data_IF_093120255629
#
_entry.id   IF_093120255629
#
_cell.length_a   1.000
_cell.length_b   1.000
_cell.length_c   1.000
_cell.angle_alpha   90.00
_cell.angle_beta   90.00
_cell.angle_gamma   90.00
#
_symmetry.space_group_name_H-M   'P 1'
#
loop_
_entity.id
_entity.type
_entity.pdbx_description
1 polymer ?
#
# COMPACT_ATOMS: atom_id res chain seq x y z
N UNK A 1 33.45 1.10 4.17
CA UNK A 1 32.70 1.29 3.93
C UNK A 1 31.26 1.83 4.56
N UNK A 2 31.20 3.40 4.32
CA UNK A 2 30.44 4.19 5.40
C UNK A 2 28.86 4.17 5.36
N UNK A 3 28.61 4.03 6.24
CA UNK A 3 26.75 3.65 6.03
C UNK A 3 26.00 5.04 5.70
N UNK A 4 24.79 4.97 4.86
CA UNK A 4 23.69 6.01 4.07
C UNK A 4 23.93 7.21 5.60
N UNK A 5 23.66 6.26 7.16
CA UNK A 5 23.72 7.42 8.54
C UNK A 5 24.71 7.77 8.64
N UNK A 6 26.35 7.45 8.01
CA UNK A 6 27.28 8.13 8.69
C UNK A 6 27.58 9.00 7.65
N UNK A 7 27.22 8.94 6.22
CA UNK A 7 27.27 9.76 5.06
C UNK A 7 26.34 11.29 5.45
N UNK A 8 25.34 10.82 5.54
CA UNK A 8 24.17 11.79 5.74
C UNK A 8 24.22 12.53 7.57
N UNK A 9 25.19 12.28 8.27
CA UNK A 9 25.46 12.42 9.66
C UNK A 9 26.94 13.41 9.01
N UNK A 10 27.94 12.88 8.19
CA UNK A 10 29.27 13.53 8.40
C UNK A 10 28.60 14.99 7.37
N UNK A 11 27.80 14.66 6.14
CA UNK A 11 27.15 16.02 5.43
C UNK A 11 26.82 16.82 6.22
N UNK A 12 25.50 16.54 6.84
CA UNK A 12 25.19 18.04 8.13
C UNK A 12 26.37 18.13 8.75
N UNK A 13 27.56 17.21 9.21
CA UNK A 13 28.13 17.73 10.27
C UNK A 13 28.84 19.14 9.22
N UNK A 14 29.22 18.49 8.16
CA UNK A 14 29.95 19.70 7.50
C UNK A 14 29.40 21.05 7.47
N UNK A 15 27.79 20.74 7.22
CA UNK A 15 27.32 22.05 6.90
C UNK A 15 26.83 22.73 8.20
N UNK A 16 26.65 22.53 9.20
CA UNK A 16 26.73 23.24 10.64
C UNK A 16 27.74 23.58 11.74
N UNK A 17 28.94 23.29 10.65
CA UNK A 17 30.35 24.22 11.59
C UNK A 17 30.72 22.96 13.01
N UNK A 18 30.55 21.91 13.13
CA UNK A 18 30.61 21.03 14.34
C UNK A 18 29.92 20.89 15.50
N UNK A 19 28.84 21.96 15.70
CA UNK A 19 27.81 22.27 17.19
C UNK A 19 26.47 21.29 16.94
N UNK A 20 26.65 19.72 16.64
CA UNK A 20 25.96 18.96 17.00
C UNK A 20 25.62 18.63 18.19
N UNK A 21 25.12 18.83 19.29
CA UNK A 21 24.74 18.37 20.60
C UNK A 21 23.65 17.73 20.92
N UNK A 22 22.52 17.58 19.94
CA UNK A 22 21.48 16.95 19.92
C UNK A 22 21.75 15.45 18.79
N UNK A 23 22.10 14.94 19.96
CA UNK A 23 22.48 13.22 19.64
C UNK A 23 21.63 12.33 19.71
N UNK A 24 22.03 11.03 18.40
CA UNK A 24 21.00 10.09 18.62
C UNK A 24 19.32 10.56 17.95
N UNK A 25 18.74 11.60 18.58
CA UNK A 25 17.56 11.50 18.09
C UNK A 25 17.09 11.80 16.71
N UNK A 26 17.68 13.22 16.59
CA UNK A 26 17.88 13.62 15.43
C UNK A 26 18.38 12.84 14.21
N UNK A 27 19.17 11.73 14.26
CA UNK A 27 19.88 10.45 13.48
C UNK A 27 18.92 9.61 13.37
N UNK A 28 18.61 9.19 14.20
CA UNK A 28 17.61 8.33 14.26
C UNK A 28 15.94 8.83 13.41
N UNK A 29 15.42 9.86 13.26
CA UNK A 29 14.67 10.93 12.55
C UNK A 29 15.07 10.63 11.40
N UNK A 30 16.01 11.14 11.02
CA UNK A 30 17.01 11.31 9.49
C UNK A 30 16.96 9.71 9.24
N UNK A 31 17.32 8.92 9.86
CA UNK A 31 17.25 7.60 9.08
C UNK A 31 15.66 7.29 8.65
N UNK A 32 15.25 7.31 9.66
CA UNK A 32 13.75 7.12 9.15
C UNK A 32 13.43 7.28 7.93
N UNK A 33 13.73 8.64 8.00
CA UNK A 33 12.78 9.60 7.02
C UNK A 33 13.42 9.37 5.75
N UNK A 34 15.17 9.14 5.82
CA UNK A 34 15.64 9.32 4.69
C UNK A 34 15.59 7.75 4.11
N UNK A 35 15.30 6.77 4.72
CA UNK A 35 14.77 5.05 3.95
C UNK A 35 13.46 4.83 4.10
N UNK A 36 12.12 5.47 4.37
CA UNK A 36 10.90 5.39 4.49
C UNK A 36 10.52 6.49 3.90
N UNK A 37 10.81 7.98 3.34
CA UNK A 37 9.97 9.23 3.03
C UNK A 37 10.60 8.68 1.52
N UNK A 38 11.21 8.06 0.88
CA UNK A 38 11.47 7.84 -0.47
C UNK A 38 10.45 6.43 -0.53
N UNK A 39 10.63 5.23 0.33
CA UNK A 39 10.08 4.31 0.19
C UNK A 39 8.30 4.53 -0.23
N UNK A 40 7.98 5.54 0.38
CA UNK A 40 6.30 5.59 0.63
C UNK A 40 5.54 6.54 -1.01
N UNK A 41 4.89 5.43 -1.31
CA UNK A 41 4.07 5.81 -2.44
C UNK A 41 2.81 6.85 -2.03
N UNK A 42 2.32 7.52 -1.18
CA UNK A 42 1.30 8.52 -0.65
C UNK A 42 1.80 9.74 -1.11
N UNK A 43 1.94 10.38 -2.16
CA UNK A 43 2.27 11.15 -3.18
C UNK A 43 0.53 12.27 -2.04
N UNK A 44 1.14 13.51 -2.00
CA UNK A 44 -0.13 14.37 -1.02
C UNK A 44 -1.05 14.81 -2.28
N UNK A 45 -2.31 14.57 -1.64
CA UNK A 45 -3.03 15.47 -3.03
C UNK A 45 -3.28 16.42 -3.65
N UNK A 46 -2.85 17.37 -2.73
CA UNK A 46 -3.29 18.41 -3.36
C UNK A 46 -1.86 19.25 -3.44
N UNK A 47 -0.26 18.71 -3.26
CA UNK A 47 0.90 19.57 -3.43
C UNK A 47 2.11 18.52 -3.75
N UNK A 48 1.82 18.29 -5.41
CA UNK A 48 2.56 17.76 -6.04
C UNK A 48 4.04 17.54 -5.83
N UNK A 49 4.41 16.49 -6.06
CA UNK A 49 5.91 15.95 -5.39
C UNK A 49 6.00 16.17 -3.97
N UNK A 50 4.92 16.15 -3.32
CA UNK A 50 5.20 16.12 -1.91
C UNK A 50 4.73 14.70 -1.09
N UNK A 51 4.89 14.26 0.05
CA UNK A 51 4.57 13.01 0.49
C UNK A 51 3.45 13.45 1.58
N UNK A 52 2.24 12.65 2.27
CA UNK A 52 2.17 13.04 3.06
C UNK A 52 2.16 11.90 4.65
N UNK A 53 2.29 12.49 5.00
CA UNK A 53 3.16 11.50 6.79
C UNK A 53 2.14 12.36 7.83
N UNK A 54 1.77 10.70 8.37
CA UNK A 54 0.52 11.56 9.68
C UNK A 54 1.70 11.82 10.41
N UNK A 55 1.57 12.71 11.54
CA UNK A 55 2.40 13.29 12.65
C UNK A 55 2.56 12.34 13.39
N UNK A 56 2.38 11.46 13.59
CA UNK A 56 2.62 10.02 14.58
C UNK A 56 3.49 9.42 14.32
N UNK A 57 3.96 9.39 12.93
CA UNK A 57 4.88 8.31 12.19
C UNK A 57 5.77 9.23 12.19
N UNK A 58 6.17 9.98 11.93
CA UNK A 58 7.58 11.07 12.22
C UNK A 58 7.63 11.49 13.75
N UNK A 59 6.93 11.47 14.52
CA UNK A 59 7.00 11.56 16.04
C UNK A 59 7.61 10.00 16.57
N UNK A 60 7.39 8.75 16.00
CA UNK A 60 7.96 7.63 16.51
C UNK A 60 9.47 7.47 15.53
N UNK A 61 8.97 7.35 14.54
CA UNK A 61 10.34 7.75 13.45
C UNK A 61 11.42 8.27 14.10
N UNK A 62 11.62 9.49 15.06
CA UNK A 62 12.11 10.43 16.20
C UNK A 62 12.59 9.43 17.67
N UNK A 63 12.53 8.43 17.39
CA UNK A 63 12.67 7.38 18.38
C UNK A 63 12.13 7.37 20.11
N UNK A 64 10.64 7.65 19.62
CA UNK A 64 9.90 6.87 20.76
C UNK A 64 10.37 7.51 22.23
N UNK A 65 11.67 8.18 22.46
CA UNK A 65 12.18 8.11 24.01
C UNK A 65 11.17 9.26 24.79
N UNK A 66 10.40 8.90 24.73
CA UNK A 66 9.25 10.49 25.15
C UNK A 66 7.91 9.05 26.11
N UNK A 67 7.98 7.93 27.02
CA UNK A 67 6.60 7.62 27.20
C UNK A 67 5.51 8.12 27.28
N UNK A 68 5.85 9.65 27.80
CA UNK A 68 4.00 9.95 28.52
C UNK A 68 3.85 11.46 27.94
N UNK A 69 4.46 11.84 26.63
CA UNK A 69 4.56 13.25 26.35
C UNK A 69 4.61 13.45 24.60
N UNK A 70 3.15 14.17 24.11
CA UNK A 70 2.83 14.44 22.77
C UNK A 70 4.24 15.57 22.20
N UNK A 71 4.71 14.93 21.38
CA UNK A 71 5.64 15.65 20.64
C UNK A 71 4.77 17.10 20.46
N UNK A 72 5.21 18.27 21.09
CA UNK A 72 4.69 19.51 20.62
C UNK A 72 4.92 19.10 19.05
N UNK A 73 4.68 20.02 18.10
CA UNK A 73 5.16 20.05 16.68
C UNK A 73 6.03 21.32 16.86
N UNK A 74 6.60 21.76 17.38
CA UNK A 74 7.98 23.16 17.61
C UNK A 74 9.47 21.92 18.27
N UNK A 75 9.13 20.74 18.60
CA UNK A 75 10.62 20.43 18.25
C UNK A 75 11.15 19.73 17.12
N UNK A 76 9.97 19.27 16.10
CA UNK A 76 10.29 18.98 14.88
C UNK A 76 10.07 20.32 14.05
N UNK A 77 9.68 21.31 14.40
CA UNK A 77 10.11 22.46 13.66
C UNK A 77 11.36 22.94 13.53
N UNK A 78 11.77 23.22 15.25
CA UNK A 78 13.31 23.23 15.56
C UNK A 78 13.97 22.58 14.48
N UNK A 79 14.03 20.95 14.81
CA UNK A 79 15.12 20.85 13.76
C UNK A 79 15.18 20.92 12.61
N UNK A 80 14.06 20.90 11.79
CA UNK A 80 13.75 21.36 10.60
C UNK A 80 14.34 22.80 10.41
N UNK A 81 14.15 23.56 10.76
CA UNK A 81 14.58 24.90 11.13
C UNK A 81 16.04 24.89 10.90
N UNK A 82 16.46 23.95 11.91
CA UNK A 82 18.10 23.65 11.83
C UNK A 82 18.97 23.30 10.34
N UNK A 83 18.56 22.17 10.48
CA UNK A 83 18.88 21.59 9.32
C UNK A 83 18.62 21.44 7.42
N UNK A 84 16.96 22.08 7.68
CA UNK A 84 16.35 22.35 6.42
C UNK A 84 16.42 20.89 5.54
N UNK A 85 15.64 20.41 6.50
CA UNK A 85 15.40 18.55 6.10
C UNK A 85 14.38 18.28 5.01
N UNK A 86 13.33 19.42 5.16
CA UNK A 86 12.04 18.95 4.29
C UNK A 86 11.58 20.50 4.01
N UNK A 87 11.38 20.50 2.82
CA UNK A 87 10.40 21.44 2.57
C UNK A 87 8.92 21.40 3.23
N UNK A 88 8.02 21.97 3.49
CA UNK A 88 6.90 21.86 4.54
C UNK A 88 5.92 23.00 3.51
N UNK A 89 4.79 21.79 3.04
CA UNK A 89 3.94 22.64 2.08
C UNK A 89 2.41 22.99 2.49
N UNK A 90 2.08 23.89 3.10
CA UNK A 90 0.70 24.04 3.55
C UNK A 90 0.70 23.96 4.89
N UNK A 91 -0.92 24.92 5.54
CA UNK A 91 -0.93 24.25 6.72
C UNK A 91 -1.99 23.43 7.12
N UNK A 92 -1.56 22.58 8.29
CA UNK A 92 -2.50 21.06 8.88
C UNK A 92 -3.48 22.35 9.08
N UNK A 93 -4.97 21.37 8.68
CA UNK A 93 -6.16 21.92 8.73
C UNK A 93 -7.10 20.69 9.06
N UNK A 94 -7.68 20.31 10.27
CA UNK A 94 -8.50 19.54 10.80
C UNK A 94 -9.80 19.89 9.74
N UNK A 95 -10.55 20.93 9.58
CA UNK A 95 -11.67 21.23 8.95
C UNK A 95 -10.82 20.60 7.55
N UNK A 96 -9.78 21.07 6.36
CA UNK A 96 -10.08 20.61 5.62
C UNK A 96 -9.66 19.11 5.14
N UNK A 97 -9.09 18.25 6.33
CA UNK A 97 -8.69 17.06 6.21
C UNK A 97 -7.39 16.93 5.95
N UNK A 98 -6.43 18.04 5.69
CA UNK A 98 -5.42 18.37 5.15
C UNK A 98 -3.58 18.01 5.53
N UNK A 99 -3.81 17.39 5.31
CA UNK A 99 -2.26 17.14 5.90
C UNK A 99 -1.51 18.03 5.37
N UNK A 100 -0.12 18.46 6.54
CA UNK A 100 1.05 19.21 5.77
C UNK A 100 1.65 18.31 4.48
N UNK A 101 2.25 18.98 3.60
CA UNK A 101 2.68 18.73 1.97
C UNK A 101 4.22 18.36 2.84
N UNK A 102 4.79 17.30 3.19
CA UNK A 102 6.76 16.98 3.48
C UNK A 102 7.31 16.73 1.83
N UNK A 103 8.12 17.54 1.86
CA UNK A 103 9.01 16.70 0.37
C UNK A 103 10.67 17.28 0.94
N UNK A 104 11.17 15.99 0.52
CA UNK A 104 12.72 16.36 1.26
C UNK A 104 13.40 17.30 0.43
N UNK A 105 14.35 18.47 1.50
CA UNK A 105 14.94 19.06 0.83
C UNK A 105 15.69 19.05 -0.58
N UNK A 106 16.57 19.94 -1.61
CA UNK A 106 17.11 19.47 -2.62
C UNK A 106 18.36 19.11 -2.09
N UNK A 107 19.28 19.70 -1.15
CA UNK A 107 20.10 19.05 -0.68
C UNK A 107 20.57 17.61 0.42
N UNK A 108 19.45 17.50 0.89
CA UNK A 108 19.05 16.39 1.37
C UNK A 108 18.59 15.21 0.26
N UNK A 109 18.17 15.10 -0.72
CA UNK A 109 17.76 14.07 -2.04
C UNK A 109 19.24 14.40 -2.86
N UNK A 110 19.97 15.58 -3.07
CA UNK A 110 21.34 15.31 -3.56
C UNK A 110 22.33 14.56 -2.66
N UNK A 111 21.94 14.45 -1.82
CA UNK A 111 23.14 13.71 -0.59
C UNK A 111 22.71 12.03 -0.48
N UNK A 112 21.64 12.16 -0.66
CA UNK A 112 21.20 10.38 -0.12
C UNK A 112 21.06 10.06 -2.14
N UNK A 113 21.02 10.74 -2.64
CA UNK A 113 21.02 10.14 -4.43
C UNK A 113 22.30 9.68 -4.67
N UNK A 114 23.45 10.76 -4.13
CA UNK A 114 24.75 10.51 -4.49
C UNK A 114 25.22 8.95 -3.64
N UNK A 115 24.46 9.18 -2.34
CA UNK A 115 25.31 7.87 -1.42
C UNK A 115 25.07 6.59 -2.20
N UNK A 116 23.72 6.79 -2.81
CA UNK A 116 22.74 5.29 -2.87
C UNK A 116 23.46 4.83 -4.33
N UNK A 117 23.53 5.88 -5.61
CA UNK A 117 24.45 6.00 -6.66
C UNK A 117 25.61 5.58 -6.49
N UNK A 118 26.26 6.50 -6.21
CA UNK A 118 27.57 6.08 -5.79
C UNK A 118 28.44 4.66 -5.17
N UNK A 119 27.92 3.78 -3.93
CA UNK A 119 27.71 3.08 -3.37
C UNK A 119 27.03 1.81 -4.08
N UNK A 120 26.47 2.19 -4.94
CA UNK A 120 25.95 0.89 -5.72
C UNK A 120 26.30 0.52 -7.16
N UNK A 121 26.49 1.86 -7.80
CA UNK A 121 27.14 1.28 -9.50
C UNK A 121 28.36 1.06 -9.37
N UNK A 122 29.16 0.92 -8.37
CA UNK A 122 30.93 0.56 -8.55
C UNK A 122 30.99 -0.79 -8.39
N UNK A 123 29.83 -1.90 -7.38
CA UNK A 123 30.19 -3.02 -6.98
C UNK A 123 29.55 -3.85 -7.05
N UNK A 124 30.54 -5.39 -7.76
CA UNK A 124 29.86 -6.37 -8.13
C UNK A 124 29.47 -7.10 -6.43
N UNK A 125 27.92 -8.33 -7.10
CA UNK A 125 27.26 -9.18 -6.06
C UNK A 125 27.77 -10.21 -5.89
N UNK A 126 27.65 -10.83 -4.69
CA UNK A 126 28.01 -12.13 -4.14
C UNK A 126 26.72 -12.46 -3.49
N UNK A 127 25.37 -13.20 -3.53
CA UNK A 127 24.42 -13.79 -2.81
C UNK A 127 24.86 -14.83 -1.89
N UNK A 128 24.28 -15.26 -0.90
CA UNK A 128 23.84 -16.69 -0.24
C UNK A 128 24.28 -16.63 1.57
N UNK A 129 23.25 -16.18 2.01
CA UNK A 129 23.65 -16.51 3.48
C UNK A 129 22.08 -16.90 3.63
N UNK A 130 21.89 -18.08 4.62
CA UNK A 130 20.66 -18.30 5.03
C UNK A 130 19.81 -17.85 6.63
N UNK A 131 19.41 -16.98 6.18
CA UNK A 131 18.55 -16.48 7.40
C UNK A 131 17.93 -17.54 8.74
N UNK A 132 18.26 -17.89 9.38
CA UNK A 132 17.63 -18.77 11.01
C UNK A 132 16.70 -17.77 11.51
N UNK A 133 16.79 -16.33 11.41
CA UNK A 133 15.73 -15.55 12.92
C UNK A 133 13.93 -15.82 12.48
N UNK A 134 13.68 -16.95 13.48
CA UNK A 134 12.25 -16.79 13.66
C UNK A 134 11.69 -15.56 14.60
N UNK A 135 10.93 -15.06 14.01
CA UNK A 135 9.97 -13.74 14.78
C UNK A 135 8.52 -14.18 14.03
N UNK A 136 7.38 -13.38 14.65
CA UNK A 136 6.05 -13.56 13.87
C UNK A 136 6.57 -12.09 13.00
N UNK A 137 6.08 -11.84 12.00
CA UNK A 137 5.72 -10.84 11.14
C UNK A 137 4.72 -9.54 11.46
N UNK A 138 3.76 -10.03 11.91
CA UNK A 138 2.49 -9.66 12.47
C UNK A 138 2.59 -9.00 13.62
N UNK A 139 2.23 -7.99 14.11
CA UNK A 139 2.39 -7.55 15.48
C UNK A 139 1.42 -7.92 16.42
N UNK A 140 2.21 -8.03 17.74
CA UNK A 140 0.48 -8.70 18.44
C UNK A 140 -0.37 -7.84 18.62
N UNK A 141 -0.17 -6.36 18.44
CA UNK A 141 -1.36 -5.74 18.54
C UNK A 141 -1.77 -5.08 17.17
N UNK A 142 -2.90 -4.80 17.08
CA UNK A 142 -3.68 -3.72 15.69
C UNK A 142 -3.00 -2.45 16.05
N UNK A 143 -3.75 -1.87 15.09
CA UNK A 143 -3.78 -0.61 14.75
C UNK A 143 -4.30 0.51 15.29
N UNK A 144 -5.09 -0.26 17.12
CA UNK A 144 -5.87 0.41 17.94
C UNK A 144 -5.51 0.04 18.97
N UNK A 145 -3.96 -0.79 19.16
CA UNK A 145 -3.50 -1.28 20.75
C UNK A 145 -4.56 -2.49 21.22
N UNK A 146 -5.49 -3.03 20.23
CA UNK A 146 -6.57 -4.09 20.57
C UNK A 146 -5.56 -5.48 20.17
N UNK A 147 -5.53 -6.34 21.19
CA UNK A 147 -4.86 -7.92 20.81
C UNK A 147 -5.50 -8.57 19.58
N UNK A 148 -4.43 -8.63 18.23
CA UNK A 148 -4.74 -9.73 17.45
C UNK A 148 -5.44 -10.92 18.02
N UNK A 149 -6.35 -11.29 17.15
CA UNK A 149 -7.04 -12.50 16.74
C UNK A 149 -6.13 -14.07 16.74
N UNK A 150 -5.66 -13.86 15.19
CA UNK A 150 -5.38 -13.57 14.37
C UNK A 150 -3.47 -15.04 14.03
N UNK A 151 -3.17 -16.11 14.09
CA UNK A 151 -1.89 -16.55 14.13
C UNK A 151 -1.07 -16.90 13.49
N UNK A 152 -1.25 -16.23 11.75
CA UNK A 152 -0.96 -16.64 10.71
C UNK A 152 1.15 -16.93 10.83
N UNK A 153 0.79 -18.10 10.00
CA UNK A 153 2.48 -18.57 9.53
C UNK A 153 3.20 -17.38 8.41
N UNK A 154 3.31 -16.05 8.87
CA UNK A 154 3.90 -14.92 8.45
C UNK A 154 5.30 -15.02 8.85
N UNK A 155 6.59 -15.24 7.70
CA UNK A 155 7.92 -14.91 7.81
C UNK A 155 8.05 -13.52 8.57
N UNK A 156 8.75 -12.78 9.16
CA UNK A 156 9.61 -11.47 9.42
C UNK A 156 10.35 -10.64 8.78
N UNK A 157 11.31 -11.82 7.68
CA UNK A 157 12.02 -11.63 6.64
C UNK A 157 11.86 -12.00 5.12
N UNK A 158 12.25 -11.71 3.80
CA UNK A 158 12.10 -12.31 2.87
C UNK A 158 13.26 -12.09 2.19
N UNK A 159 13.77 -12.82 1.26
CA UNK A 159 14.95 -13.00 0.88
C UNK A 159 14.55 -11.94 -0.92
N UNK A 160 15.52 -10.76 -1.02
CA UNK A 160 15.33 -10.25 -2.06
C UNK A 160 15.93 -10.17 -3.16
N UNK A 161 15.79 -10.48 -4.14
CA UNK A 161 16.82 -10.49 -5.78
C UNK A 161 17.51 -9.45 -5.64
N UNK A 162 18.73 -9.27 -5.47
CA UNK A 162 19.61 -8.35 -5.30
C UNK A 162 20.21 -7.62 -6.73
N UNK A 163 20.39 -8.52 -7.35
CA UNK A 163 21.25 -9.23 -8.88
C UNK A 163 20.00 -8.24 -9.89
N UNK A 164 18.90 -8.53 -9.85
CA UNK A 164 17.71 -8.03 -10.40
C UNK A 164 16.87 -6.63 -10.07
N UNK A 165 17.40 -6.46 -8.94
CA UNK A 165 17.24 -4.59 -8.78
C UNK A 165 18.21 -3.88 -8.96
N UNK A 166 19.14 -4.65 -8.65
CA UNK A 166 20.54 -3.68 -9.61
C UNK A 166 20.19 -3.63 -11.15
N UNK A 167 19.97 -4.48 -11.90
CA UNK A 167 20.05 -4.87 -12.96
C UNK A 167 18.55 -3.42 -13.39
N UNK A 168 17.56 -3.47 -13.00
CA UNK A 168 15.96 -2.40 -12.83
C UNK A 168 16.91 -0.94 -12.69
N UNK A 169 17.85 -0.81 -11.92
CA UNK A 169 18.27 0.44 -11.58
C UNK A 169 19.20 0.65 -12.69
N UNK A 170 19.94 0.23 -12.88
CA UNK A 170 20.96 0.24 -13.99
C UNK A 170 20.00 0.67 -15.56
N UNK A 171 19.30 -0.01 -15.39
CA UNK A 171 17.89 0.43 -16.83
C UNK A 171 17.81 1.87 -16.22
N UNK A 172 17.27 1.93 -15.52
CA UNK A 172 16.46 3.52 -15.09
C UNK A 172 17.72 4.47 -15.42
N UNK A 173 18.95 4.17 -14.68
CA UNK A 173 19.99 5.15 -14.82
C UNK A 173 20.58 5.46 -16.31
N UNK A 174 20.49 4.18 -16.76
CA UNK A 174 20.88 4.43 -19.02
C UNK A 174 19.72 5.19 -19.60
N UNK A 175 18.96 5.40 -19.07
CA UNK A 175 17.38 6.55 -19.71
C UNK A 175 17.62 7.66 -19.43
N UNK A 176 18.78 8.42 -17.90
CA UNK A 176 18.55 9.24 -17.74
C UNK A 176 19.72 10.29 -18.54
N UNK A 177 20.45 9.69 -19.63
CA UNK A 177 21.98 9.87 -20.38
C UNK A 177 21.72 11.19 -21.18
N UNK A 178 20.50 11.87 -21.01
CA UNK A 178 21.02 13.64 -21.66
C UNK A 178 20.60 14.21 -20.62
N UNK A 179 21.59 14.09 -19.50
CA UNK A 179 22.48 15.19 -18.36
C UNK A 179 20.78 15.29 -17.57
N UNK A 180 19.85 15.62 -17.62
CA UNK A 180 18.91 15.64 -16.63
C UNK A 180 18.85 14.72 -15.05
N UNK A 181 19.08 15.25 -14.39
CA UNK A 181 18.74 14.73 -12.74
C UNK A 181 17.48 14.57 -12.77
N UNK A 182 16.98 12.98 -12.72
CA UNK A 182 15.68 12.50 -12.25
C UNK A 182 15.13 13.22 -11.10
N UNK A 183 14.39 14.25 -11.87
CA UNK A 183 13.02 15.43 -11.03
C UNK A 183 12.40 14.24 -10.09
N UNK A 184 11.98 14.74 -8.74
CA UNK A 184 11.43 13.89 -7.80
C UNK A 184 9.75 13.12 -8.36
N UNK A 185 9.25 13.84 -9.34
CA UNK A 185 8.01 13.29 -10.09
C UNK A 185 7.96 12.31 -11.20
N UNK A 186 9.19 12.01 -10.92
CA UNK A 186 9.35 10.75 -12.60
C UNK A 186 9.11 9.39 -11.64
N UNK A 187 8.09 8.35 -12.42
CA UNK A 187 7.82 7.18 -12.10
C UNK A 187 9.03 6.01 -11.66
N UNK A 188 9.43 6.59 -12.62
CA UNK A 188 11.20 5.94 -12.52
C UNK A 188 11.78 6.51 -12.02
N UNK A 189 12.53 7.53 -11.41
CA UNK A 189 12.62 7.79 -10.42
C UNK A 189 12.52 7.50 -9.15
N UNK A 190 11.40 7.07 -8.68
CA UNK A 190 10.49 6.39 -7.55
C UNK A 190 10.83 5.46 -7.48
N UNK A 191 10.68 4.28 -9.04
CA UNK A 191 11.08 2.94 -8.95
C UNK A 191 12.59 2.81 -8.78
N UNK A 192 13.84 3.20 -8.86
CA UNK A 192 14.86 3.61 -9.02
C UNK A 192 15.20 3.75 -7.63
N UNK A 193 14.85 5.19 -6.94
CA UNK A 193 15.12 5.13 -5.39
C UNK A 193 14.61 3.89 -4.62
N UNK A 194 13.18 3.33 -5.24
CA UNK A 194 13.16 2.15 -3.91
C UNK A 194 13.79 1.59 -3.96
N UNK A 195 14.30 0.89 -5.69
CA UNK A 195 15.04 -0.51 -5.39
C UNK A 195 16.09 -0.14 -4.69
N UNK A 196 17.31 0.88 -5.01
CA UNK A 196 18.78 1.24 -3.87
C UNK A 196 18.25 1.36 -2.53
N UNK A 197 17.10 1.90 -2.41
CA UNK A 197 16.70 1.87 -0.72
C UNK A 197 16.48 0.22 0.04
N UNK A 198 15.93 -0.66 -1.09
CA UNK A 198 15.89 -2.36 -0.77
C UNK A 198 17.39 -3.14 -0.54
N UNK A 199 17.96 -2.42 -2.13
CA UNK A 199 19.44 -2.77 -1.98
C UNK A 199 20.52 -2.19 -0.37
N UNK A 200 20.05 -1.15 0.18
CA UNK A 200 20.77 -0.79 1.29
C UNK A 200 20.13 -1.76 2.39
N UNK A 201 19.09 -1.37 2.54
CA UNK A 201 18.66 -2.51 3.67
C UNK A 201 18.53 -4.17 3.41
N UNK A 202 18.70 -4.44 2.71
CA UNK A 202 19.40 -6.05 2.60
C UNK A 202 21.29 -6.00 2.61
N UNK A 203 21.58 -5.09 2.90
CA UNK A 203 23.39 -5.24 2.63
C UNK A 203 23.82 -6.18 3.86
N UNK A 204 23.17 -7.07 4.84
CA UNK A 204 23.67 -7.83 5.65
C UNK A 204 24.36 -7.19 7.06
N UNK A 205 23.83 -6.18 7.24
CA UNK A 205 23.58 -5.17 8.94
C UNK A 205 22.92 -5.91 9.88
N UNK A 206 22.15 -6.47 9.91
CA UNK A 206 20.96 -6.91 11.04
C UNK A 206 20.30 -7.98 10.40
N UNK A 207 19.87 -8.44 8.91
CA UNK A 207 19.14 -9.55 8.83
C UNK A 207 21.06 -9.88 7.81
N UNK A 208 20.93 -11.23 7.61
CA UNK A 208 22.18 -11.73 6.58
C UNK A 208 22.15 -10.96 5.30
N UNK A 209 23.04 -10.84 4.03
CA UNK A 209 22.78 -10.46 3.49
C UNK A 209 21.96 -10.82 2.24
N UNK A 210 20.85 -10.05 1.27
CA UNK A 210 19.93 -10.34 0.61
C UNK A 210 18.66 -10.44 0.93
N UNK A 211 18.84 -10.28 2.67
CA UNK A 211 17.13 -10.50 3.23
C UNK A 211 16.68 -8.97 3.65
N UNK A 212 15.55 -8.38 3.91
CA UNK A 212 15.14 -7.39 3.86
C UNK A 212 13.82 -8.22 5.09
N UNK A 213 13.47 -6.83 6.26
CA UNK A 213 12.09 -7.33 7.06
C UNK A 213 11.10 -6.41 6.58
N UNK A 214 10.13 -7.28 6.92
CA UNK A 214 8.57 -7.64 6.35
C UNK A 214 7.43 -6.95 7.20
N UNK A 215 7.62 -6.23 8.55
CA UNK A 215 6.94 -6.25 9.45
C UNK A 215 5.55 -5.53 9.32
N UNK A 216 4.80 -6.46 9.65
CA UNK A 216 2.88 -6.22 9.60
C UNK A 216 2.53 -6.04 10.76
N UNK A 217 1.39 -5.15 10.63
CA UNK A 217 -0.09 -4.58 11.73
C UNK A 217 -1.26 -4.75 11.00
N UNK A 218 -2.52 -5.55 12.01
CA UNK A 218 -3.72 -5.62 11.48
C UNK A 218 -4.73 -4.27 11.45
N UNK A 219 -5.40 -4.25 10.58
CA UNK A 219 -5.99 -2.38 10.47
C UNK A 219 -7.70 -3.20 10.33
N UNK A 220 -8.50 -2.02 10.95
CA UNK A 220 -10.32 -2.16 11.00
C UNK A 220 -10.87 -3.52 10.70
N UNK A 221 -10.30 -3.50 9.11
CA UNK A 221 -11.31 -4.77 9.01
C UNK A 221 -10.99 -5.94 8.83
N UNK A 222 -9.22 -5.96 9.71
CA UNK A 222 -8.92 -7.41 10.12
C UNK A 222 -7.81 -7.74 9.06
N UNK A 223 -7.63 -6.96 7.61
CA UNK A 223 -6.55 -6.83 6.40
C UNK A 223 -4.77 -6.74 7.70
N UNK A 224 -4.04 -7.14 7.02
CA UNK A 224 -2.67 -7.05 7.45
C UNK A 224 -2.08 -5.99 6.72
N UNK A 225 -1.18 -5.07 7.36
CA UNK A 225 -0.80 -4.23 6.55
C UNK A 225 0.94 -3.87 6.69
N UNK A 226 1.63 -3.91 5.64
CA UNK A 226 3.08 -3.75 5.76
C UNK A 226 3.41 -2.08 6.34
N UNK A 227 4.49 -2.00 7.03
CA UNK A 227 4.74 -0.65 8.05
C UNK A 227 6.12 -0.57 7.87
N UNK A 228 6.09 0.29 7.38
CA UNK A 228 7.73 0.82 6.83
C UNK A 228 8.24 0.23 5.64
N UNK A 229 9.33 0.18 5.29
CA UNK A 229 9.84 0.04 4.12
C UNK A 229 9.39 -1.58 3.55
N UNK A 230 8.14 -1.36 3.15
CA UNK A 230 7.48 -2.75 2.97
C UNK A 230 7.13 -3.27 1.39
N UNK A 231 7.40 -4.33 0.78
CA UNK A 231 6.91 -4.35 -0.57
C UNK A 231 5.83 -4.49 -1.29
N UNK A 232 4.73 -5.04 -0.19
CA UNK A 232 3.30 -4.50 -0.37
C UNK A 232 3.10 -2.97 -0.40
N UNK A 233 3.91 -2.14 -0.74
CA UNK A 233 3.65 -0.31 -0.32
C UNK A 233 4.61 0.10 -1.69
N UNK A 234 5.39 -0.93 -2.61
CA UNK A 234 6.46 -0.83 -3.08
C UNK A 234 5.96 -0.80 -4.52
N UNK A 235 6.36 0.16 -6.02
CA UNK A 235 6.07 -0.09 -7.35
C UNK A 235 5.83 -1.57 -7.81
N UNK A 236 5.09 -1.89 -8.19
CA UNK A 236 4.82 -3.09 -9.13
C UNK A 236 6.08 -3.62 -9.73
N UNK A 237 7.07 -2.72 -10.53
CA UNK A 237 8.33 -2.56 -11.25
C UNK A 237 9.59 -3.66 -10.01
N UNK A 238 9.53 -2.39 -8.99
CA UNK A 238 10.34 -2.75 -8.05
C UNK A 238 10.24 -3.69 -6.85
N UNK A 239 9.16 -4.67 -6.72
CA UNK A 239 8.42 -5.00 -6.16
C UNK A 239 8.86 -6.74 -7.69
N UNK A 240 8.52 -6.67 -8.15
CA UNK A 240 8.84 -7.76 -9.22
C UNK A 240 10.38 -8.18 -9.08
N UNK A 241 10.87 -7.13 -9.53
CA UNK A 241 12.15 -7.11 -9.39
C UNK A 241 12.52 -7.60 -8.09
N UNK A 242 12.44 -7.47 -6.74
CA UNK A 242 12.97 -7.69 -5.68
C UNK A 242 12.44 -9.37 -5.72
N UNK A 243 11.17 -9.59 -6.12
CA UNK A 243 10.81 -10.98 -5.53
C UNK A 243 11.12 -12.16 -6.68
N UNK A 244 12.05 -11.85 -8.08
CA UNK A 244 12.00 -11.99 -8.83
C UNK A 244 12.44 -13.89 -8.61
N UNK A 245 11.58 -14.91 -9.22
CA UNK A 245 11.80 -16.38 -9.44
C UNK A 245 11.07 -16.88 -7.64
N UNK A 246 9.80 -16.18 -7.06
CA UNK A 246 8.92 -16.63 -6.38
C UNK A 246 7.55 -16.99 -7.03
N UNK A 247 6.89 -17.63 -5.96
CA UNK A 247 5.60 -17.81 -6.69
C UNK A 247 4.58 -16.61 -6.29
N UNK A 248 3.80 -16.12 -6.84
CA UNK A 248 3.11 -15.59 -6.20
C UNK A 248 1.07 -16.02 -6.76
N UNK A 249 0.40 -15.71 -5.66
CA UNK A 249 -0.94 -16.08 -5.59
C UNK A 249 -1.86 -14.97 -5.26
N UNK A 250 -2.83 -14.39 -6.30
CA UNK A 250 -3.83 -13.54 -6.11
C UNK A 250 -5.14 -13.98 -5.73
N UNK A 251 -5.96 -13.42 -4.52
CA UNK A 251 -7.38 -13.85 -4.99
C UNK A 251 -8.02 -13.10 -5.87
N UNK A 252 -8.71 -13.34 -6.92
CA UNK A 252 -9.23 -13.06 -8.25
C UNK A 252 -10.50 -12.68 -7.70
N UNK A 253 -10.81 -11.19 -7.99
CA UNK A 253 -12.19 -10.26 -8.18
C UNK A 253 -13.06 -10.89 -6.65
N UNK A 254 -12.22 -10.79 -5.54
CA UNK A 254 -12.92 -11.60 -4.31
C UNK A 254 -14.42 -11.06 -3.66
N UNK A 255 -13.90 -9.58 -4.29
CA UNK A 255 -15.19 -8.76 -3.24
C UNK A 255 -16.17 -8.95 -4.06
N UNK A 256 -16.22 -8.51 -5.71
CA UNK A 256 -17.47 -9.00 -6.87
C UNK A 256 -17.87 -10.35 -6.32
N UNK A 257 -16.71 -11.37 -6.28
CA UNK A 257 -17.50 -13.25 -5.70
C UNK A 257 -17.59 -12.97 -4.74
N UNK A 258 -17.57 -12.24 -3.64
CA UNK A 258 -18.37 -12.66 -2.07
C UNK A 258 -19.81 -12.44 -2.40
N UNK A 259 -20.02 -10.76 -3.04
CA UNK A 259 -21.07 -10.20 -3.47
C UNK A 259 -22.40 -11.14 -3.85
N UNK A 260 -21.84 -11.79 -5.14
CA UNK A 260 -22.25 -12.33 -6.10
C UNK A 260 -23.17 -13.60 -4.99
N UNK A 261 -21.80 -14.59 -4.37
CA UNK A 261 -22.15 -15.39 -3.74
C UNK A 261 -23.19 -15.52 -2.30
N UNK A 262 -22.91 -14.00 -2.03
CA UNK A 262 -23.87 -13.59 -0.45
C UNK A 262 -25.15 -13.55 -0.90
N UNK A 263 -25.71 -12.92 -2.29
CA UNK A 263 -26.87 -12.44 -2.23
C UNK A 263 -27.56 -14.17 -3.27
N UNK A 264 -26.78 -14.29 -4.05
CA UNK A 264 -27.29 -15.50 -4.15
C UNK A 264 -27.72 -16.90 -3.61
N UNK A 265 -27.05 -16.89 -2.01
CA UNK A 265 -27.66 -17.49 -1.17
C UNK A 265 -29.04 -16.85 -0.18
N UNK A 266 -29.28 -16.26 -1.06
CA UNK A 266 -30.69 -15.08 -0.59
C UNK A 266 -31.34 -14.98 -1.47
N UNK A 267 -31.36 -16.01 -2.33
CA UNK A 267 -32.74 -15.49 -3.29
C UNK A 267 -32.26 -14.71 -4.76
N UNK A 268 -31.26 -13.75 -4.70
CA UNK A 268 -31.07 -12.65 -5.07
C UNK A 268 -29.88 -12.54 -6.34
N UNK A 269 -29.87 -13.22 -7.09
CA UNK A 269 -28.94 -13.69 -7.81
C UNK A 269 -28.38 -12.04 -8.52
N UNK A 270 -26.77 -11.99 -9.18
CA UNK A 270 -26.47 -10.39 -9.55
C UNK A 270 -26.53 -11.09 -10.72
N UNK A 271 -26.70 -11.05 -11.70
CA UNK A 271 -26.82 -11.32 -13.41
C UNK A 271 -25.00 -10.59 -13.60
N UNK A 272 -25.39 -9.34 -13.71
CA UNK A 272 -24.45 -8.42 -14.68
C UNK A 272 -23.10 -8.85 -13.30
N UNK A 273 -23.30 -8.47 -12.25
CA UNK A 273 -21.83 -9.08 -11.84
C UNK A 273 -20.96 -10.47 -12.34
N UNK A 274 -21.86 -11.59 -11.92
CA UNK A 274 -21.77 -12.74 -12.09
C UNK A 274 -21.00 -13.21 -13.55
N UNK A 275 -21.72 -12.06 -14.71
CA UNK A 275 -21.56 -11.60 -15.95
C UNK A 275 -19.89 -11.65 -16.27
N UNK A 276 -19.90 -10.45 -15.36
CA UNK A 276 -18.36 -10.13 -15.42
C UNK A 276 -17.06 -10.49 -14.64
N UNK A 277 -17.74 -11.77 -13.74
CA UNK A 277 -16.90 -12.62 -12.77
C UNK A 277 -15.95 -13.71 -14.13
N UNK A 278 -17.38 -14.14 -14.69
CA UNK A 278 -17.12 -14.91 -16.13
C UNK A 278 -16.33 -13.79 -17.25
N UNK A 279 -16.34 -12.99 -17.01
CA UNK A 279 -16.36 -12.66 -18.24
C UNK A 279 -15.21 -11.19 -18.90
N UNK A 280 -14.39 -11.02 -17.39
CA UNK A 280 -13.75 -10.13 -16.68
C UNK A 280 -12.39 -9.12 -17.95
N UNK A 281 -12.39 -9.70 -19.00
CA UNK A 281 -10.94 -9.21 -20.20
C UNK A 281 -11.99 -8.68 -21.11
N UNK A 282 -13.30 -8.98 -21.37
CA UNK A 282 -13.92 -8.80 -22.21
C UNK A 282 -14.67 -7.88 -22.11
N UNK A 283 -15.18 -7.74 -20.46
CA UNK A 283 -16.26 -6.74 -20.47
C UNK A 283 -15.41 -4.82 -20.13
N UNK A 284 -14.15 -5.60 -19.75
CA UNK A 284 -12.99 -4.19 -19.57
C UNK A 284 -12.65 -3.73 -20.92
N UNK A 285 -12.23 -4.57 -21.80
CA UNK A 285 -11.79 -4.24 -23.37
C UNK A 285 -12.95 -3.43 -23.80
N UNK A 286 -14.49 -3.42 -24.15
CA UNK A 286 -15.57 -3.13 -24.24
C UNK A 286 -16.00 -2.27 -23.52
N UNK A 287 -15.72 -1.89 -22.14
CA UNK A 287 -15.68 -0.75 -21.52
C UNK A 287 -14.73 0.31 -22.05
N UNK A 288 -13.77 0.23 -21.64
CA UNK A 288 -12.45 0.53 -22.49
C UNK A 288 -12.64 1.30 -24.04
N UNK A 289 -12.64 0.40 -25.22
CA UNK A 289 -13.06 1.18 -26.35
C UNK A 289 -14.32 1.64 -25.86
N UNK A 290 -15.24 1.35 -25.43
CA UNK A 290 -16.90 2.21 -25.88
C UNK A 290 -16.68 3.57 -25.47
N UNK A 291 -15.85 3.76 -24.57
CA UNK A 291 -16.13 4.86 -22.93
C UNK A 291 -14.83 6.12 -23.62
N UNK A 292 -13.26 5.25 -24.59
CA UNK A 292 -12.10 6.07 -25.09
C UNK A 292 -11.46 6.17 -23.78
N UNK A 293 -11.50 5.00 -22.71
CA UNK A 293 -10.87 4.79 -21.66
C UNK A 293 -9.32 3.68 -21.64
N UNK A 294 -8.06 3.95 -20.72
CA UNK A 294 -7.40 3.03 -20.66
C UNK A 294 -8.21 1.98 -19.82
N UNK A 295 -7.62 0.70 -20.22
CA UNK A 295 -7.98 -0.42 -19.48
C UNK A 295 -7.59 -0.32 -18.07
N UNK A 296 -6.23 0.11 -17.14
CA UNK A 296 -6.04 0.37 -15.95
C UNK A 296 -6.95 1.36 -15.74
N UNK A 297 -7.83 2.28 -16.30
CA UNK A 297 -8.71 3.43 -15.72
C UNK A 297 -9.99 2.51 -15.47
N UNK A 298 -10.63 1.74 -16.15
CA UNK A 298 -11.44 0.76 -16.42
C UNK A 298 -12.01 0.02 -15.00
N UNK A 299 -10.62 -0.34 -15.05
CA UNK A 299 -10.39 -1.53 -13.97
C UNK A 299 -11.01 -0.85 -12.48
N UNK A 300 -9.45 0.20 -12.38
CA UNK A 300 -9.90 0.97 -11.35
C UNK A 300 -10.58 1.85 -11.06
N UNK A 301 -12.43 2.23 -12.24
CA UNK A 301 -13.39 2.65 -12.19
C UNK A 301 -14.19 1.54 -11.21
N UNK A 302 -13.88 0.49 -12.02
CA UNK A 302 -14.89 -0.86 -10.95
C UNK A 302 -14.66 -1.00 -9.90
N UNK A 303 -13.29 -1.17 -9.60
CA UNK A 303 -12.85 -1.43 -8.10
C UNK A 303 -13.46 -0.14 -7.39
N UNK A 304 -13.23 1.34 -7.62
CA UNK A 304 -14.03 2.25 -6.89
C UNK A 304 -15.66 2.43 -6.61
N UNK A 305 -16.20 1.33 -7.51
CA UNK A 305 -17.81 1.20 -7.63
C UNK A 305 -17.99 0.33 -6.65
N UNK A 306 -17.33 -0.68 -6.19
CA UNK A 306 -17.97 -1.78 -5.72
C UNK A 306 -17.73 -1.24 -4.06
N UNK A 307 -16.52 0.02 -3.68
CA UNK A 307 -15.97 0.31 -2.77
C UNK A 307 -17.05 1.75 -2.78
N UNK A 308 -18.18 1.78 -3.42
CA UNK A 308 -19.61 2.96 -3.14
C UNK A 308 -18.88 4.09 -3.60
N UNK A 309 -17.74 4.40 -4.54
CA UNK A 309 -17.92 5.59 -5.07
C UNK A 309 -18.90 6.46 -6.02
N UNK A 310 -19.20 7.39 -5.76
CA UNK A 310 -20.65 8.01 -6.23
C UNK A 310 -20.88 8.32 -7.82
N UNK A 311 -21.91 8.02 -8.42
CA UNK A 311 -22.20 7.98 -9.80
C UNK A 311 -23.52 9.15 -9.92
N UNK A 312 -23.65 9.65 -8.99
CA UNK A 312 -24.83 10.84 -9.25
C UNK A 312 -24.29 12.31 -9.46
N UNK A 313 -22.76 12.70 -9.17
CA UNK A 313 -22.12 13.67 -9.53
C UNK A 313 -21.02 13.57 -9.85
N UNK A 314 -20.72 14.34 -10.54
CA UNK A 314 -19.06 14.63 -11.00
C UNK A 314 -18.33 15.45 -10.39
N UNK A 315 -19.33 15.76 -9.07
CA UNK A 315 -18.76 17.17 -8.19
C UNK A 315 -19.21 17.03 -6.85
N UNK A 316 -19.04 16.95 -5.23
CA UNK A 316 -19.26 16.46 -4.46
C UNK A 316 -18.85 18.21 -3.57
N UNK A 317 -19.75 18.88 -3.25
CA UNK A 317 -19.66 20.12 -2.04
C UNK A 317 -19.54 19.19 -0.69
N UNK A 318 -18.49 19.40 -0.62
CA UNK A 318 -17.76 19.51 0.70
C UNK A 318 -17.55 20.65 1.39
N UNK A 319 -17.18 20.64 2.90
CA UNK A 319 -16.91 21.63 4.11
C UNK A 319 -15.66 22.61 3.47
N UNK A 320 -15.17 21.73 2.34
CA UNK A 320 -13.70 22.48 1.84
C UNK A 320 -13.74 23.20 0.40
N UNK A 321 -14.71 22.82 0.00
CA UNK A 321 -15.18 23.51 -1.47
C UNK A 321 -15.79 22.28 -2.21
N UNK A 322 -15.64 22.34 -3.54
CA UNK A 322 -16.19 21.35 -4.41
C UNK A 322 -14.78 20.22 -5.23
N UNK A 323 -15.50 19.27 -4.64
CA UNK A 323 -14.23 18.10 -4.93
C UNK A 323 -14.19 17.05 -5.96
N UNK A 324 -14.06 16.77 -6.70
CA UNK A 324 -13.93 15.81 -7.97
C UNK A 324 -14.59 14.64 -7.56
N UNK A 325 -15.29 13.65 -8.11
CA UNK A 325 -15.70 12.04 -7.41
C UNK A 325 -14.57 11.32 -8.10
N UNK A 326 -14.56 10.22 -7.51
CA UNK A 326 -13.33 9.58 -7.35
C UNK A 326 -13.50 8.58 -9.24
N UNK A 327 -14.76 8.01 -9.84
CA UNK A 327 -15.27 7.57 -10.98
C UNK A 327 -14.17 9.00 -11.84
N UNK A 328 -15.48 10.47 -11.49
CA UNK A 328 -14.86 11.42 -12.36
C UNK A 328 -13.42 11.43 -12.54
N UNK A 329 -12.42 11.02 -11.48
CA UNK A 329 -11.20 12.12 -11.82
C UNK A 329 -10.54 10.63 -12.37
N UNK A 330 -10.80 9.18 -11.81
CA UNK A 330 -10.47 8.14 -12.88
C UNK A 330 -10.42 8.27 -15.05
N UNK A 331 -11.86 8.36 -15.08
CA UNK A 331 -12.55 9.27 -16.46
C UNK A 331 -11.00 10.23 -17.24
N UNK A 332 -11.14 11.25 -16.22
CA UNK A 332 -10.27 12.10 -16.98
C UNK A 332 -10.74 13.37 -17.28
N UNK A 333 -11.71 12.95 -17.89
CA UNK A 333 -12.78 13.86 -18.83
C UNK A 333 -14.37 13.50 -19.08
N UNK A 334 -15.10 14.90 -18.80
CA UNK A 334 -16.47 15.10 -19.17
C UNK A 334 -17.08 13.91 -20.36
N UNK A 335 -16.55 13.85 -21.62
CA UNK A 335 -16.83 12.34 -22.59
C UNK A 335 -16.90 11.35 -21.69
N UNK A 336 -15.26 10.67 -21.32
CA UNK A 336 -15.42 9.55 -20.72
C UNK A 336 -16.70 9.41 -19.54
N UNK A 337 -16.55 10.23 -18.76
CA UNK A 337 -17.05 9.83 -17.77
C UNK A 337 -19.03 9.87 -18.33
N UNK A 338 -19.79 10.79 -18.99
CA UNK A 338 -20.94 10.62 -18.98
C UNK A 338 -20.96 9.28 -20.20
N UNK A 339 -20.34 8.44 -21.01
CA UNK A 339 -20.00 7.17 -21.47
C UNK A 339 -19.54 6.43 -20.84
N UNK A 340 -19.10 6.49 -19.50
CA UNK A 340 -18.99 5.18 -18.60
C UNK A 340 -20.58 5.26 -17.81
N UNK A 341 -20.97 6.36 -17.00
CA UNK A 341 -22.35 5.89 -16.49
C UNK A 341 -23.35 5.35 -17.24
N UNK A 342 -23.03 5.38 -18.64
CA UNK A 342 -24.09 4.92 -19.37
C UNK A 342 -24.06 3.75 -19.86
N UNK A 343 -22.81 3.05 -19.83
CA UNK A 343 -22.66 2.19 -20.57
C UNK A 343 -23.39 0.82 -19.73
N UNK A 344 -23.79 -0.21 -20.67
CA UNK A 344 -24.59 -1.00 -20.43
C UNK A 344 -24.14 -2.29 -19.08
N UNK A 345 -23.01 -2.36 -19.62
CA UNK A 345 -22.36 -2.98 -18.56
C UNK A 345 -21.78 -2.75 -17.16
N UNK A 346 -21.03 -1.38 -17.20
CA UNK A 346 -20.71 -0.49 -15.92
C UNK A 346 -21.95 -0.23 -15.44
N UNK A 347 -23.16 0.51 -15.71
CA UNK A 347 -24.70 0.60 -14.97
C UNK A 347 -24.91 -1.04 -14.33
N UNK A 348 -25.39 -1.67 -14.97
CA UNK A 348 -25.76 -3.20 -14.72
C UNK A 348 -24.60 -3.45 -13.31
N UNK A 349 -23.31 -3.71 -13.52
CA UNK A 349 -22.50 -3.62 -12.03
C UNK A 349 -23.49 -2.86 -11.31
N UNK A 350 -23.21 -1.76 -11.74
CA UNK A 350 -23.46 -0.74 -10.50
C UNK A 350 -24.85 -1.01 -10.03
N UNK A 351 -25.37 -1.53 -10.33
CA UNK A 351 -27.50 -1.72 -9.95
C UNK A 351 -26.88 -3.02 -8.66
N UNK A 352 -26.15 -3.84 -9.69
CA UNK A 352 -26.17 -5.33 -8.72
C UNK A 352 -25.00 -5.08 -7.29
N UNK A 353 -24.30 -4.09 -7.93
CA UNK A 353 -23.49 -3.74 -6.29
C UNK A 353 -24.22 -3.12 -5.29
N UNK A 354 -25.22 -2.11 -5.57
CA UNK A 354 -26.29 -1.89 -4.33
C UNK A 354 -27.22 -2.71 -4.09
N UNK A 355 -27.40 -3.83 -4.94
CA UNK A 355 -28.38 -4.67 -4.56
C UNK A 355 -28.18 -5.74 -3.78
N UNK A 356 -26.57 -6.21 -4.00
CA UNK A 356 -26.10 -7.00 -3.37
C UNK A 356 -25.81 -6.71 -1.78
N UNK A 357 -25.22 -5.04 -1.76
CA UNK A 357 -24.83 -4.46 -0.93
C UNK A 357 -26.01 -4.20 0.17
N UNK A 358 -27.42 -3.93 -0.56
CA UNK A 358 -28.56 -4.08 0.76
C UNK A 358 -28.84 -5.43 1.62
N UNK A 359 -28.40 -6.55 0.70
CA UNK A 359 -29.07 -8.05 0.96
C UNK A 359 -28.12 -8.29 2.29
N UNK A 360 -26.44 -8.00 1.64
CA UNK A 360 -25.66 -8.27 2.68
C UNK A 360 -25.64 -7.58 4.06
N UNK A 361 -25.89 -6.62 4.40
CA UNK A 361 -26.44 -5.56 5.17
C UNK A 361 -27.83 -6.21 5.87
N UNK A 362 -28.67 -6.40 5.91
CA UNK A 362 -30.16 -7.06 6.17
C UNK A 362 -29.71 -8.50 6.82
N UNK A 363 -28.88 -9.36 6.34
CA UNK A 363 -28.23 -10.37 6.76
C UNK A 363 -27.01 -10.24 7.61
N UNK A 364 -26.89 -9.14 7.89
CA UNK A 364 -25.43 -9.34 8.66
C UNK A 364 -25.89 -9.11 10.28
N UNK A 365 -25.31 -9.51 10.98
CA UNK A 365 -25.54 -9.20 12.32
C UNK A 365 -25.32 -8.13 13.33
N UNK A 366 -26.49 -7.14 13.49
CA UNK A 366 -26.41 -5.89 14.44
C UNK A 366 -26.22 -6.42 15.81
N UNK A 367 -25.72 -5.84 16.42
CA UNK A 367 -25.52 -5.80 18.48
C UNK A 367 -25.76 -4.26 18.64
N UNK A 368 -26.40 -3.71 19.08
CA UNK A 368 -26.15 -2.26 19.97
C UNK A 368 -25.73 -1.22 18.83
N UNK A 369 -26.63 -1.05 18.00
CA UNK A 369 -26.20 0.15 17.10
C UNK A 369 -25.33 0.26 16.35
N UNK A 370 -24.08 -1.42 16.01
CA UNK A 370 -23.34 -1.79 15.17
C UNK A 370 -23.17 -3.01 14.54
N UNK A 371 -22.68 -2.95 13.45
CA UNK A 371 -22.55 -4.23 12.73
C UNK A 371 -21.28 -4.12 12.94
N UNK A 372 -21.02 -6.10 12.68
CA UNK A 372 -19.93 -7.04 13.11
C UNK A 372 -19.22 -7.50 11.50
N UNK A 373 -18.31 -7.61 11.27
CA UNK A 373 -18.12 -8.40 9.57
C UNK A 373 -17.15 -9.66 10.44
N UNK A 374 -16.89 -10.83 9.53
CA UNK A 374 -16.72 -12.04 9.70
C UNK A 374 -15.28 -12.44 10.78
N UNK A 375 -14.60 -10.86 10.76
CA UNK A 375 -13.86 -10.96 11.77
C UNK A 375 -13.83 -10.60 13.37
N UNK A 376 -15.39 -10.59 13.56
CA UNK A 376 -16.03 -9.43 14.48
C UNK A 376 -15.55 -8.13 14.90
N UNK A 377 -15.17 -7.23 13.77
CA UNK A 377 -15.41 -5.89 13.75
C UNK A 377 -16.35 -4.85 13.12
N UNK A 378 -16.78 -3.84 14.48
CA UNK A 378 -17.35 -3.48 14.41
C UNK A 378 -17.45 -2.50 13.39
N UNK A 379 -18.65 -1.60 12.72
CA UNK A 379 -18.81 -0.40 11.97
C UNK A 379 -19.75 -0.15 12.54
N UNK A 380 -20.21 1.73 12.80
CA UNK A 380 -21.32 1.87 13.12
C UNK A 380 -23.05 1.62 11.70
N UNK A 381 -23.45 1.18 12.76
CA UNK A 381 -25.45 1.21 11.55
C UNK A 381 -25.46 2.54 11.02
N UNK A 382 -25.19 3.58 11.47
CA UNK A 382 -25.31 4.98 11.17
C UNK A 382 -24.53 5.08 9.83
N UNK A 383 -23.39 4.94 9.55
CA UNK A 383 -22.21 4.85 8.33
C UNK A 383 -23.51 4.57 6.95
N UNK A 384 -22.99 4.83 5.54
CA UNK A 384 -23.54 4.77 4.39
C UNK A 384 -24.06 3.50 4.21
N UNK A 385 -24.70 2.81 3.24
CA UNK A 385 -24.60 1.59 2.95
C UNK A 385 -23.80 0.87 1.79
N UNK A 386 -22.76 2.04 1.52
CA UNK A 386 -21.79 1.90 0.73
C UNK A 386 -20.22 0.93 1.58
N UNK A 387 -20.06 2.37 2.93
CA UNK A 387 -19.09 1.90 3.81
C UNK A 387 -19.47 0.70 4.47
N UNK A 388 -20.76 0.50 4.98
CA UNK A 388 -21.44 -0.85 5.43
C UNK A 388 -21.57 -2.00 4.74
N UNK A 389 -21.34 -2.21 3.45
CA UNK A 389 -21.02 -3.29 2.40
C UNK A 389 -19.51 -3.60 2.29
N UNK A 390 -18.90 -2.39 2.35
CA UNK A 390 -17.45 -2.48 2.18
C UNK A 390 -16.84 -3.13 3.07
N UNK A 391 -17.24 -2.81 4.77
CA UNK A 391 -16.93 -3.49 5.69
C UNK A 391 -16.69 -4.92 6.01
N UNK A 392 -18.33 -5.19 5.45
CA UNK A 392 -18.51 -6.31 5.35
C UNK A 392 -17.64 -7.33 4.25
N UNK A 393 -17.51 -7.09 3.45
CA UNK A 393 -16.96 -7.44 1.99
C UNK A 393 -15.13 -7.74 2.77
N UNK A 394 -14.65 -6.68 3.01
CA UNK A 394 -12.83 -6.83 4.03
C UNK A 394 -12.96 -7.66 4.49
N UNK A 395 -14.22 -7.87 5.67
CA UNK A 395 -13.99 -8.53 6.62
C UNK A 395 -13.80 -10.52 6.21
N UNK A 396 -14.75 -10.86 5.45
CA UNK A 396 -15.36 -11.89 4.76
C UNK A 396 -13.48 -12.44 3.92
N UNK A 397 -12.99 -11.31 3.29
CA UNK A 397 -11.49 -11.14 2.33
C UNK A 397 -10.33 -11.09 3.18
N UNK A 398 -10.65 -10.72 4.30
CA UNK A 398 -9.53 -10.71 5.35
C UNK A 398 -9.77 -12.43 5.83
N UNK A 399 -10.39 -12.57 6.36
CA UNK A 399 -10.88 -13.98 7.09
C UNK A 399 -10.09 -15.39 5.35
N UNK A 400 -10.10 -14.79 4.10
CA UNK A 400 -9.75 -16.27 3.45
C UNK A 400 -8.29 -15.81 3.30
N UNK A 401 -8.15 -14.41 3.32
CA UNK A 401 -6.64 -13.84 3.17
C UNK A 401 -5.78 -14.81 4.77
N UNK A 402 -6.78 -14.80 6.07
CA UNK A 402 -6.19 -15.50 7.26
C UNK A 402 -5.83 -16.82 7.50
N UNK A 403 -7.00 -17.50 6.11
CA UNK A 403 -6.91 -18.60 6.11
C UNK A 403 -5.42 -19.23 5.48
N UNK A 404 -5.31 -18.79 4.44
CA UNK A 404 -4.03 -18.68 3.50
C UNK A 404 -2.74 -18.86 4.36
N UNK A 405 -3.01 -17.50 4.92
CA UNK A 405 -1.93 -17.89 6.39
C UNK A 405 -1.68 -18.69 6.58
N UNK A 406 -3.00 -19.21 7.37
CA UNK A 406 -2.48 -20.59 8.38
C UNK A 406 -2.32 -21.80 7.76
N UNK A 407 -2.42 -22.13 6.43
CA UNK A 407 -2.74 -23.59 5.61
C UNK A 407 -0.89 -23.31 4.89
N UNK A 408 -0.52 -22.76 4.89
CA UNK A 408 0.65 -22.50 4.03
C UNK A 408 2.03 -21.38 4.65
N UNK A 409 3.06 -21.73 4.31
CA UNK A 409 4.41 -20.73 4.27
C UNK A 409 4.43 -19.38 3.66
N UNK A 410 3.76 -18.42 3.97
CA UNK A 410 4.35 -17.18 3.54
C UNK A 410 5.70 -16.66 3.43
N UNK A 411 6.28 -16.07 2.36
CA UNK A 411 6.97 -15.14 2.18
C UNK A 411 6.67 -13.85 2.38
N UNK A 412 5.87 -13.38 1.76
CA UNK A 412 5.04 -11.67 1.72
C UNK A 412 3.95 -11.87 1.52
N UNK A 413 2.84 -11.53 2.55
CA UNK A 413 1.51 -11.28 2.36
C UNK A 413 1.79 -9.87 1.58
N UNK A 414 0.84 -10.04 0.26
CA UNK A 414 0.43 -8.58 -0.60
C UNK A 414 -1.16 -7.73 -0.27
N UNK A 415 -1.37 -7.06 -1.13
CA UNK A 415 -2.97 -6.30 -0.47
C UNK A 415 -4.14 -7.55 -0.94
N UNK A 416 -4.35 -8.62 -2.14
CA UNK A 416 -4.97 -9.39 -2.26
C UNK A 416 -4.44 -10.80 -2.42
N UNK A 417 -3.16 -10.52 -2.10
CA UNK A 417 -2.58 -12.16 -2.47
C UNK A 417 -1.14 -12.36 -1.50
N UNK A 418 -0.67 -13.28 -2.22
CA UNK A 418 0.82 -13.79 -1.16
C UNK A 418 1.94 -14.47 -2.21
N UNK A 419 3.20 -14.62 -1.17
CA UNK A 419 4.30 -14.80 -2.27
C UNK A 419 4.89 -16.43 -1.69
N UNK A 420 5.31 -16.80 -2.20
CA UNK A 420 5.56 -18.45 -1.54
C UNK A 420 7.13 -18.29 -2.08
N UNK A 421 8.22 -19.24 -1.11
CA UNK A 421 9.30 -19.64 -1.81
C UNK A 421 9.14 -20.75 -2.77
N UNK A 422 8.63 -22.31 -2.30
CA UNK A 422 7.92 -23.28 -3.16
C UNK A 422 6.73 -22.71 -3.49
N UNK A 423 6.47 -23.56 -4.81
CA UNK A 423 5.28 -23.66 -5.00
C UNK A 423 4.08 -24.24 -4.05
N UNK A 424 3.17 -23.15 -4.08
CA UNK A 424 1.45 -24.14 -3.38
C UNK A 424 0.30 -24.23 -4.64
N UNK A 425 -0.42 -25.24 -4.49
CA UNK A 425 -1.60 -25.21 -5.23
C UNK A 425 -2.83 -24.34 -5.13
N UNK A 426 -3.09 -23.48 -5.69
CA UNK A 426 -3.99 -23.15 -5.71
C UNK A 426 -5.17 -23.66 -5.18
N UNK A 427 -5.66 -24.65 -5.65
CA UNK A 427 -6.75 -25.63 -5.34
C UNK A 427 -6.82 -25.80 -3.95
N UNK A 428 -5.60 -26.25 -3.64
CA UNK A 428 -5.35 -26.39 -2.47
C UNK A 428 -5.89 -25.31 -1.50
N UNK A 429 -5.46 -24.13 -1.72
CA UNK A 429 -5.23 -22.63 -0.94
C UNK A 429 -6.97 -22.99 -0.66
N UNK A 430 -7.90 -22.87 -1.81
CA UNK A 430 -9.25 -22.78 -2.34
C UNK A 430 -9.63 -22.96 -1.58
N UNK A 431 -9.94 -24.39 -1.39
CA UNK A 431 -10.26 -25.41 -0.88
C UNK A 431 -10.16 -24.92 0.72
N UNK A 432 -9.56 -25.01 1.72
CA UNK A 432 -8.83 -23.88 2.65
C UNK A 432 -9.57 -22.53 3.22
N UNK A 433 -9.42 -21.41 2.20
CA UNK A 433 -9.97 -20.62 2.22
C UNK A 433 -11.67 -21.20 2.26
N UNK A 434 -12.54 -21.56 1.47
CA UNK A 434 -14.17 -22.23 1.33
C UNK A 434 -14.09 -22.47 2.75
N UNK A 435 -13.23 -23.41 3.56
CA UNK A 435 -13.42 -23.90 4.23
C UNK A 435 -13.29 -22.88 5.57
N UNK A 436 -12.62 -21.98 5.70
CA UNK A 436 -12.97 -20.85 6.40
C UNK A 436 -14.13 -19.63 6.66
N UNK A 437 -14.24 -20.17 4.95
CA UNK A 437 -15.61 -18.57 4.98
C UNK A 437 -16.47 -18.87 4.21
N UNK A 438 -16.58 -20.15 4.24
CA UNK A 438 -18.00 -20.62 3.11
C UNK A 438 -17.63 -20.24 1.39
N UNK A 439 -16.89 -19.38 0.99
CA UNK A 439 -16.86 -18.45 -0.02
C UNK A 439 -16.42 -19.42 -1.01
N UNK A 440 -16.78 -19.81 -2.04
CA UNK A 440 -16.08 -19.91 -3.25
C UNK A 440 -14.92 -18.97 -3.78
N UNK A 441 -13.36 -18.82 -3.69
CA UNK A 441 -12.99 -17.56 -3.96
C UNK A 441 -11.54 -18.36 -5.30
N UNK A 442 -11.22 -18.12 -6.22
CA UNK A 442 -10.44 -18.38 -7.04
C UNK A 442 -9.04 -17.53 -6.71
N UNK A 443 -7.95 -18.43 -6.91
CA UNK A 443 -6.77 -17.91 -6.59
C UNK A 443 -5.87 -17.42 -8.19
N UNK A 444 -5.33 -16.95 -9.14
CA UNK A 444 -4.55 -16.84 -9.83
C UNK A 444 -3.15 -16.43 -9.87
N UNK A 445 -2.21 -16.99 -10.69
CA UNK A 445 -0.31 -17.21 -10.54
C UNK A 445 -0.52 -15.76 -11.15
N UNK A 446 0.39 -15.06 -10.62
CA UNK A 446 1.26 -13.83 -10.89
C UNK A 446 2.48 -14.32 -11.25
N UNK A 447 2.96 -14.04 -12.44
CA UNK A 447 4.18 -14.23 -12.61
C UNK A 447 5.03 -12.93 -11.97
N UNK A 448 6.07 -13.45 -11.48
CA UNK A 448 7.08 -12.32 -10.66
C UNK A 448 8.59 -12.60 -11.64
#
# INVERSE_FOLDING_TARGET
MTTLIDHITNTIANIDGNTLSTARSAKLALLVLATYAPAKTRLHSEYDGYVSHHYTFIAKAAGGIYKNKKISTGSLAAINHDLDLFVIAGAYSKKQSLTKGYKLSSWLTASINNYLFDTYINVGYTDNEKCSLLKKAITKFDKNDKQRKGKGNLKFAVQINRKVLFELVKKISTLGTDGQLITSNDKNALIAKQALVMLENSNGKVLPRGWMAQPYIEVASGRVYGTGLHLQNACKETRTAALKGLYQLDISNAHYSILAQASAANNTPLQNIEFYIRNKQMVRATIAEDCMMELKDVKQALIALIYGASLSTKYLRTDKGVKQTAIFRICGSDEAYDALIQHHFFKGIAEDVKKGGSVMIDNAKAKTGNMYNALNKPISSSETLAKQTAHLLQGIEAQALDAVLTAAEVAVALHDGYVFYTKVSASFLETEIKKATGYNLTLEEETI
#
